data_IF_299208799176
#
_entry.id   IF_299208799176
#
_cell.length_a   1.000
_cell.length_b   1.000
_cell.length_c   1.000
_cell.angle_alpha   90.00
_cell.angle_beta   90.00
_cell.angle_gamma   90.00
#
_symmetry.space_group_name_H-M   'P 1'
#
loop_
_entity.id
_entity.type
_entity.pdbx_description
1 polymer ?
#
# COMPACT_ATOMS: atom_id res chain seq x y z
N UNK A 1 -44.95 9.93 -17.89
CA UNK A 1 -45.50 9.38 -16.11
C UNK A 1 -44.80 8.61 -15.27
N UNK A 2 -43.54 8.30 -15.82
CA UNK A 2 -41.99 8.24 -15.34
C UNK A 2 -41.66 9.17 -14.62
N UNK A 3 -41.14 10.47 -15.56
CA UNK A 3 -40.46 11.58 -15.22
C UNK A 3 -41.43 12.27 -14.09
N UNK A 4 -42.42 12.08 -13.92
CA UNK A 4 -43.36 12.79 -13.00
C UNK A 4 -42.75 12.50 -11.32
N UNK A 5 -42.84 11.24 -11.59
CA UNK A 5 -42.27 9.97 -10.06
C UNK A 5 -40.49 10.33 -9.69
N UNK A 6 -39.29 10.89 -10.52
CA UNK A 6 -38.74 10.78 -10.30
C UNK A 6 -38.65 12.67 -9.75
N UNK A 7 -39.23 13.63 -10.39
CA UNK A 7 -39.54 14.96 -9.88
C UNK A 7 -39.69 15.07 -8.38
N UNK A 8 -41.26 14.20 -8.40
CA UNK A 8 -41.77 14.06 -7.10
C UNK A 8 -40.46 13.59 -5.75
N UNK A 9 -39.80 12.97 -6.08
CA UNK A 9 -38.95 11.86 -5.22
C UNK A 9 -37.37 12.99 -4.54
N UNK A 10 -37.82 14.15 -5.42
CA UNK A 10 -36.58 15.19 -4.85
C UNK A 10 -36.89 16.69 -4.52
N UNK A 11 -38.11 16.58 -3.47
CA UNK A 11 -38.41 17.39 -3.29
C UNK A 11 -38.94 17.73 -1.70
N UNK A 12 -38.18 17.26 -0.77
CA UNK A 12 -38.30 17.01 0.66
C UNK A 12 -37.06 16.33 1.98
N UNK A 13 -35.96 15.60 1.08
CA UNK A 13 -34.84 15.43 1.34
C UNK A 13 -33.92 16.12 1.13
N UNK A 14 -32.78 16.19 2.25
CA UNK A 14 -31.57 16.73 1.88
C UNK A 14 -30.50 15.64 1.20
N UNK A 15 -30.26 16.25 0.35
CA UNK A 15 -29.15 15.70 -1.03
C UNK A 15 -28.03 15.08 0.27
N UNK A 16 -27.90 13.78 0.35
CA UNK A 16 -26.94 12.98 0.86
C UNK A 16 -26.07 12.67 0.44
N UNK A 17 -24.59 13.06 0.86
CA UNK A 17 -23.36 12.47 0.19
C UNK A 17 -23.38 10.80 -0.56
N UNK A 18 -24.34 10.04 0.78
CA UNK A 18 -24.53 8.55 -0.02
C UNK A 18 -25.45 9.09 -1.69
N UNK A 19 -26.28 9.42 -1.24
CA UNK A 19 -27.14 9.90 -2.69
C UNK A 19 -26.26 10.05 -3.66
N UNK A 20 -25.09 10.62 -3.39
CA UNK A 20 -24.19 11.22 -4.90
C UNK A 20 -23.23 10.00 -4.96
N UNK A 21 -23.08 9.24 -4.13
CA UNK A 21 -21.92 8.04 -4.16
C UNK A 21 -22.80 6.96 -5.33
N UNK A 22 -24.32 7.22 -4.76
CA UNK A 22 -24.56 5.91 -5.83
C UNK A 22 -25.00 6.28 -6.88
N UNK A 23 -25.12 7.75 -7.24
CA UNK A 23 -25.17 8.26 -8.91
C UNK A 23 -23.55 8.01 -9.44
N UNK A 24 -22.54 8.26 -8.82
CA UNK A 24 -21.64 7.99 -9.66
C UNK A 24 -20.80 6.53 -9.57
N UNK A 25 -21.79 5.58 -8.42
CA UNK A 25 -21.63 4.13 -9.51
C UNK A 25 -22.62 3.54 -10.31
N UNK A 26 -23.66 4.07 -10.34
CA UNK A 26 -24.60 4.37 -11.53
C UNK A 26 -23.81 4.45 -12.69
N UNK A 27 -23.49 5.46 -13.02
CA UNK A 27 -22.48 6.59 -13.89
C UNK A 27 -21.51 5.45 -14.43
N UNK A 28 -20.77 4.80 -13.69
CA UNK A 28 -19.33 4.32 -13.61
C UNK A 28 -20.25 2.73 -14.33
N UNK A 29 -20.93 2.29 -13.71
CA UNK A 29 -21.42 0.77 -14.34
C UNK A 29 -21.88 0.99 -15.78
N UNK A 30 -22.73 1.99 -16.45
CA UNK A 30 -22.72 2.24 -17.64
C UNK A 30 -21.82 2.86 -18.34
N UNK A 31 -20.73 3.03 -17.94
CA UNK A 31 -19.23 3.18 -18.65
C UNK A 31 -18.68 1.87 -19.15
N UNK A 32 -18.33 0.98 -17.85
CA UNK A 32 -17.81 -0.49 -17.31
C UNK A 32 -19.11 -1.15 -18.73
N UNK A 33 -20.21 -1.18 -18.87
CA UNK A 33 -21.21 -1.82 -19.66
C UNK A 33 -21.22 -1.75 -21.24
N UNK A 34 -20.19 -0.66 -21.08
CA UNK A 34 -20.13 0.05 -22.34
C UNK A 34 -18.32 -0.51 -23.01
N UNK A 35 -17.45 -1.48 -22.20
CA UNK A 35 -15.86 -1.02 -22.22
C UNK A 35 -15.22 -0.17 -22.20
N UNK A 36 -15.93 1.35 -21.87
CA UNK A 36 -15.64 2.28 -21.53
C UNK A 36 -14.58 2.65 -20.16
N UNK A 37 -13.37 2.05 -19.98
CA UNK A 37 -12.79 1.64 -18.59
C UNK A 37 -12.01 2.84 -17.91
N UNK A 38 -11.58 3.79 -18.93
CA UNK A 38 -10.74 4.76 -18.90
C UNK A 38 -11.74 5.96 -18.00
N UNK A 39 -12.75 6.55 -18.46
CA UNK A 39 -14.06 7.25 -18.70
C UNK A 39 -14.33 6.44 -16.91
N UNK A 40 -14.60 5.08 -16.64
CA UNK A 40 -15.09 4.69 -15.49
C UNK A 40 -14.49 4.68 -14.19
N UNK A 41 -13.05 4.60 -14.23
CA UNK A 41 -12.09 4.86 -13.52
C UNK A 41 -12.08 6.21 -12.89
N UNK A 42 -12.27 7.01 -13.39
CA UNK A 42 -12.58 8.64 -13.43
C UNK A 42 -13.60 8.77 -12.16
N UNK A 43 -14.94 8.15 -12.55
CA UNK A 43 -15.82 8.07 -11.89
C UNK A 43 -15.60 7.14 -10.48
N UNK A 44 -15.03 5.87 -10.52
CA UNK A 44 -14.27 5.51 -9.28
C UNK A 44 -13.93 6.53 -8.31
N UNK A 45 -12.70 7.40 -9.09
CA UNK A 45 -11.89 8.13 -7.92
C UNK A 45 -12.65 8.77 -6.87
N UNK A 46 -13.50 9.67 -7.84
CA UNK A 46 -15.07 10.63 -7.64
C UNK A 46 -16.06 9.94 -6.60
N UNK A 47 -16.62 8.82 -7.03
CA UNK A 47 -16.97 8.23 -5.84
C UNK A 47 -16.59 7.79 -4.48
N UNK A 48 -14.87 7.23 -4.39
CA UNK A 48 -14.22 7.49 -3.08
C UNK A 48 -14.34 8.70 -2.26
N UNK A 49 -13.71 9.65 -3.21
CA UNK A 49 -13.81 10.82 -2.45
C UNK A 49 -15.17 11.33 -2.07
N UNK A 50 -16.18 10.69 -2.13
CA UNK A 50 -17.39 11.50 -1.91
C UNK A 50 -17.58 10.47 -0.77
N UNK A 51 -17.43 8.96 -0.86
CA UNK A 51 -17.24 8.44 0.73
C UNK A 51 -16.65 9.22 1.32
N UNK A 52 -15.54 9.45 1.27
CA UNK A 52 -14.07 9.60 2.11
C UNK A 52 -15.07 10.97 2.84
N UNK A 53 -15.37 11.96 1.88
CA UNK A 53 -16.39 13.17 2.50
C UNK A 53 -17.90 12.88 3.66
N UNK A 54 -18.55 11.57 3.10
CA UNK A 54 -19.60 11.32 3.94
C UNK A 54 -19.07 10.67 5.27
N UNK A 55 -18.10 9.98 5.41
CA UNK A 55 -17.52 9.70 6.71
C UNK A 55 -17.02 10.82 7.69
N UNK A 56 -17.42 10.58 9.03
CA UNK A 56 -17.25 11.34 9.93
C UNK A 56 -15.39 10.94 10.32
N UNK A 57 -15.35 12.72 11.01
CA UNK A 57 -14.33 12.62 11.11
C UNK A 57 -13.34 11.28 12.43
N UNK A 58 -14.01 10.76 13.10
CA UNK A 58 -14.29 10.14 13.98
C UNK A 58 -13.85 8.45 13.31
N UNK A 59 -14.36 8.18 12.05
CA UNK A 59 -14.48 7.18 11.83
C UNK A 59 -13.22 6.31 11.45
N UNK A 60 -13.09 5.18 11.90
CA UNK A 60 -11.48 4.46 11.57
C UNK A 60 -11.70 4.21 9.73
N UNK A 61 -12.60 4.57 9.52
CA UNK A 61 -12.64 3.61 7.73
C UNK A 61 -12.14 4.83 7.13
N UNK A 62 -11.97 6.39 7.43
CA UNK A 62 -12.00 7.33 7.21
C UNK A 62 -10.54 7.65 6.64
N UNK A 63 -9.61 6.80 8.05
CA UNK A 63 -8.29 6.97 8.33
C UNK A 63 -7.73 5.63 6.88
N UNK A 64 -8.29 4.68 6.90
CA UNK A 64 -8.17 3.42 6.12
C UNK A 64 -8.34 4.35 4.53
N UNK A 65 -9.60 4.56 4.29
CA UNK A 65 -9.74 5.07 2.90
C UNK A 65 -8.48 6.16 2.34
N UNK A 66 -8.16 6.82 3.46
CA UNK A 66 -6.98 8.02 3.26
C UNK A 66 -5.79 7.73 2.56
N UNK A 67 -5.39 6.28 3.66
CA UNK A 67 -4.10 5.56 3.70
C UNK A 67 -3.92 4.84 2.27
N UNK A 68 -5.08 4.19 1.52
CA UNK A 68 -5.33 4.06 0.40
C UNK A 68 -5.41 4.48 -0.69
N UNK A 69 -5.76 5.85 -0.57
CA UNK A 69 -5.53 6.98 -1.28
C UNK A 69 -3.83 7.19 -1.47
N UNK A 70 -3.43 7.46 -0.45
CA UNK A 70 -1.87 7.87 -0.48
C UNK A 70 -0.83 7.02 -0.93
N UNK A 71 -1.39 5.33 -0.71
CA UNK A 71 -0.81 4.43 -1.48
C UNK A 71 -0.94 3.75 -2.74
N UNK A 72 -1.93 4.00 -3.03
CA UNK A 72 -2.48 3.11 -4.60
C UNK A 72 -3.17 4.54 -5.47
N UNK A 73 -3.32 5.33 -4.97
CA UNK A 73 -4.68 6.15 -5.72
C UNK A 73 -6.46 5.65 -5.23
N UNK A 74 -6.51 4.85 -4.61
CA UNK A 74 -7.91 4.13 -4.99
C UNK A 74 -7.82 2.76 -5.45
N UNK A 75 -6.62 1.93 -5.71
CA UNK A 75 -6.04 1.59 -7.08
C UNK A 75 -6.03 1.73 -8.62
N UNK A 76 -5.92 2.94 -8.48
CA UNK A 76 -6.12 3.73 -9.98
C UNK A 76 -4.51 3.14 -10.56
N UNK A 77 -3.41 3.57 -9.54
CA UNK A 77 -2.17 3.92 -10.23
C UNK A 77 -1.69 2.16 -9.76
N UNK A 78 -0.83 1.32 -11.00
CA UNK A 78 -0.06 0.64 -10.73
C UNK A 78 1.58 1.03 -10.26
N UNK A 79 2.04 2.05 -10.51
CA UNK A 79 3.27 2.74 -10.40
C UNK A 79 3.45 2.58 -8.85
N UNK A 80 2.11 3.47 -8.49
CA UNK A 80 2.94 4.01 -7.10
C UNK A 80 2.36 2.51 -5.82
N UNK A 81 2.35 1.53 -5.70
CA UNK A 81 2.01 0.57 -5.05
C UNK A 81 3.85 -0.32 -5.09
N UNK A 82 4.32 0.14 -6.43
CA UNK A 82 5.60 -0.54 -6.74
C UNK A 82 6.80 0.65 -6.41
N UNK A 83 6.20 2.04 -6.26
CA UNK A 83 7.33 2.52 -5.47
C UNK A 83 7.19 2.36 -4.16
N UNK A 84 6.29 2.51 -3.56
CA UNK A 84 5.78 1.92 -2.11
C UNK A 84 6.88 0.82 -1.98
N UNK A 85 6.69 -0.22 -2.77
CA UNK A 85 7.73 -1.47 -2.93
C UNK A 85 9.07 -0.87 -2.96
N UNK A 86 9.30 -0.28 -3.54
CA UNK A 86 10.81 0.42 -3.92
C UNK A 86 11.52 1.03 -2.48
N UNK A 87 10.58 2.01 -2.04
CA UNK A 87 11.22 2.75 -1.08
C UNK A 87 10.54 2.03 0.60
N UNK A 88 10.01 0.99 0.79
CA UNK A 88 10.21 -0.11 1.75
C UNK A 88 10.91 -0.81 1.98
N UNK A 89 11.57 -1.22 0.74
CA UNK A 89 12.79 -2.37 0.25
C UNK A 89 14.04 -1.85 0.91
N UNK A 90 13.97 -0.21 0.40
CA UNK A 90 15.41 0.51 0.62
C UNK A 90 15.33 1.18 1.85
N UNK A 91 14.39 0.78 2.63
CA UNK A 91 14.64 2.20 4.47
C UNK A 91 14.64 0.49 5.23
N UNK A 92 14.46 -0.57 4.80
CA UNK A 92 14.40 -1.40 5.62
C UNK A 92 15.36 -2.08 5.15
N UNK A 93 16.39 -2.17 3.74
CA UNK A 93 17.64 -2.52 3.55
C UNK A 93 18.43 -1.50 4.27
N UNK A 94 18.17 -0.06 4.44
CA UNK A 94 19.04 0.53 5.23
C UNK A 94 19.09 0.52 7.16
N UNK A 95 18.05 0.29 7.13
CA UNK A 95 17.90 -0.29 8.59
C UNK A 95 18.25 -0.97 9.15
N UNK A 96 18.78 -2.24 8.17
CA UNK A 96 19.61 -3.42 8.22
C UNK A 96 20.88 -3.50 8.19
N UNK A 97 20.95 -2.76 7.51
CA UNK A 97 22.56 -2.07 7.26
C UNK A 97 23.16 -1.61 8.37
N UNK A 98 22.28 -0.67 9.12
CA UNK A 98 22.72 0.43 10.55
C UNK A 98 22.83 -0.79 11.78
N UNK A 99 21.72 -1.46 11.98
CA UNK A 99 21.87 -2.47 13.20
C UNK A 99 21.82 -4.16 13.11
N UNK A 100 21.69 -4.91 12.30
CA UNK A 100 21.52 -6.13 11.82
C UNK A 100 22.62 -7.19 11.42
N UNK A 101 23.98 -6.70 11.51
CA UNK A 101 24.95 -7.60 10.86
C UNK A 101 25.86 -7.61 11.79
N UNK A 102 26.20 -7.92 12.88
CA UNK A 102 27.63 -8.42 13.86
C UNK A 102 28.16 -9.57 12.77
N UNK A 103 29.97 -8.51 12.44
CA UNK A 103 30.80 -9.28 12.12
C UNK A 103 30.90 -11.05 12.54
N UNK A 104 30.21 -11.77 12.55
CA UNK A 104 30.56 -13.14 12.59
C UNK A 104 29.51 -14.24 12.33
N UNK A 105 29.62 -14.63 10.88
CA UNK A 105 28.57 -15.90 10.67
C UNK A 105 27.30 -16.03 10.84
N UNK A 106 26.85 -15.89 10.04
CA UNK A 106 25.26 -16.50 9.92
C UNK A 106 23.68 -16.12 11.01
N UNK A 107 23.94 -15.33 11.96
CA UNK A 107 23.27 -14.98 12.69
C UNK A 107 22.78 -12.86 12.41
N UNK A 108 21.56 -12.90 12.25
CA UNK A 108 21.16 -11.95 12.19
C UNK A 108 20.72 -11.17 13.92
N UNK A 109 22.15 -10.73 14.58
CA UNK A 109 21.54 -9.53 16.17
C UNK A 109 21.65 -8.09 15.98
N UNK A 110 20.74 -7.60 17.06
CA UNK A 110 20.23 -6.00 16.87
C UNK A 110 21.39 -5.94 17.56
N UNK A 111 22.86 -5.07 17.32
CA UNK A 111 24.01 -4.99 17.97
C UNK A 111 23.69 -3.14 17.84
N UNK A 112 23.59 -2.28 18.30
CA UNK A 112 23.53 -1.17 18.34
C UNK A 112 24.86 -0.58 18.61
N UNK A 113 26.18 -1.10 18.06
CA UNK A 113 27.11 -0.71 17.67
C UNK A 113 27.09 -0.21 16.42
N UNK A 114 27.65 1.02 15.87
CA UNK A 114 28.00 1.61 14.48
C UNK A 114 29.52 1.27 14.30
N UNK A 115 29.56 -0.21 14.02
CA UNK A 115 30.82 -0.90 13.37
C UNK A 115 31.35 -0.33 12.45
N UNK A 116 30.59 0.30 11.40
CA UNK A 116 30.82 1.50 10.22
C UNK A 116 31.85 2.43 10.39
N UNK A 117 31.46 3.42 11.96
CA UNK A 117 32.08 4.41 12.29
C UNK A 117 33.44 4.00 12.49
N UNK A 118 33.90 2.74 12.89
CA UNK A 118 34.88 2.23 13.56
C UNK A 118 35.93 1.91 12.34
N UNK A 119 35.66 1.01 11.63
CA UNK A 119 36.47 0.64 10.26
C UNK A 119 36.00 0.92 9.33
N UNK A 120 36.15 1.25 7.68
CA UNK A 120 35.79 1.50 6.56
C UNK A 120 36.40 1.03 5.43
N UNK A 121 35.85 -0.85 5.50
CA UNK A 121 36.92 -1.65 5.18
C UNK A 121 35.81 -2.51 3.70
N UNK A 122 36.87 -2.91 3.27
CA UNK A 122 36.12 -3.35 2.18
C UNK A 122 34.92 -4.48 2.22
N UNK A 123 34.83 -4.85 3.59
CA UNK A 123 33.85 -5.95 4.08
C UNK A 123 32.67 -5.06 4.31
N UNK A 124 32.55 -4.00 4.59
CA UNK A 124 31.88 -2.76 4.64
C UNK A 124 30.67 -3.07 3.67
N UNK A 125 31.41 -3.10 2.13
CA UNK A 125 30.37 -3.25 1.08
C UNK A 125 30.04 -4.19 0.70
N UNK A 126 30.50 -6.21 1.35
CA UNK A 126 29.79 -7.17 1.47
C UNK A 126 28.90 -7.01 2.44
N UNK A 127 28.50 -6.74 3.46
CA UNK A 127 27.46 -6.59 4.56
C UNK A 127 26.53 -5.41 4.53
N UNK A 128 26.84 -4.36 3.35
CA UNK A 128 25.58 -3.75 2.61
C UNK A 128 24.83 -4.56 1.61
N UNK A 129 25.73 -5.21 1.01
CA UNK A 129 25.14 -6.23 0.09
C UNK A 129 24.23 -7.72 0.46
N UNK A 130 25.03 -8.09 1.39
CA UNK A 130 23.99 -8.85 2.31
C UNK A 130 23.02 -8.60 3.32
N UNK A 131 23.08 -6.93 3.24
CA UNK A 131 21.80 -6.97 4.01
C UNK A 131 20.76 -6.14 3.24
N UNK A 132 20.62 -6.02 1.99
CA UNK A 132 19.76 -5.42 0.52
C UNK A 132 19.23 -6.98 0.69
N UNK A 133 19.87 -7.73 0.40
CA UNK A 133 19.74 -9.37 0.30
C UNK A 133 18.89 -9.63 0.95
N UNK A 134 19.42 -9.61 2.37
CA UNK A 134 18.38 -10.12 3.31
C UNK A 134 17.32 -9.40 3.61
N UNK A 135 16.92 -8.19 3.29
CA UNK A 135 15.79 -7.12 3.67
C UNK A 135 14.89 -8.14 2.06
N UNK A 136 15.57 -8.16 0.73
CA UNK A 136 14.64 -8.56 0.03
C UNK A 136 14.10 -9.68 0.44
N UNK A 137 14.60 -10.80 0.62
CA UNK A 137 14.12 -12.24 1.42
C UNK A 137 13.37 -11.75 2.16
N UNK A 138 13.48 -11.31 3.40
CA UNK A 138 12.41 -11.36 4.24
C UNK A 138 11.27 -10.31 3.43
N UNK A 139 11.36 -9.51 3.01
CA UNK A 139 10.19 -8.80 2.46
C UNK A 139 9.25 -9.86 1.51
N UNK A 140 10.12 -10.79 0.70
CA UNK A 140 9.41 -11.69 0.03
C UNK A 140 9.17 -12.89 0.98
N UNK A 141 9.04 -12.63 1.94
CA UNK A 141 8.73 -14.21 2.75
C UNK A 141 9.46 -15.04 3.01
N UNK A 142 10.67 -14.96 2.12
CA UNK A 142 11.40 -16.07 2.01
C UNK A 142 12.07 -16.46 3.42
N UNK A 143 12.17 -17.70 3.83
CA UNK A 143 12.88 -18.04 5.32
C UNK A 143 14.12 -18.28 4.59
N UNK A 144 15.12 -17.31 5.23
CA UNK A 144 16.67 -17.27 5.28
C UNK A 144 18.09 -17.55 6.64
N UNK A 145 17.51 -16.73 7.70
CA UNK A 145 18.39 -16.94 8.92
C UNK A 145 17.71 -17.32 9.92
N UNK A 146 18.67 -17.84 11.06
CA UNK A 146 18.12 -17.79 12.23
C UNK A 146 17.83 -15.94 13.02
N UNK A 147 16.91 -16.21 13.36
CA UNK A 147 16.95 -14.43 14.17
C UNK A 147 17.23 -14.59 15.26
N UNK A 148 17.85 -13.51 16.09
CA UNK A 148 17.20 -13.30 18.20
C UNK A 148 15.84 -12.80 17.85
N UNK A 149 15.47 -12.53 18.94
CA UNK A 149 13.59 -12.14 19.62
C UNK A 149 13.86 -10.67 18.66
N UNK A 150 14.63 -9.53 19.12
CA UNK A 150 13.89 -8.47 18.54
C UNK A 150 14.44 -8.69 16.48
N UNK A 151 15.51 -9.26 16.07
CA UNK A 151 15.11 -9.48 14.46
C UNK A 151 14.31 -10.39 14.41
N UNK A 152 13.23 -11.10 15.16
CA UNK A 152 12.18 -11.46 14.42
C UNK A 152 11.18 -10.95 14.85
N UNK A 153 10.72 -9.73 15.48
CA UNK A 153 9.74 -8.78 15.62
C UNK A 153 9.92 -7.62 14.39
N UNK A 154 11.09 -7.53 14.38
CA UNK A 154 11.30 -6.59 13.03
C UNK A 154 11.09 -7.09 11.66
N UNK A 155 11.42 -8.53 11.84
CA UNK A 155 11.14 -9.44 10.41
C UNK A 155 9.93 -9.65 10.29
N UNK A 156 9.15 -9.84 11.15
CA UNK A 156 7.78 -10.10 10.81
C UNK A 156 6.94 -8.86 10.69
N UNK A 157 6.89 -7.67 10.87
CA UNK A 157 6.78 -6.37 10.61
C UNK A 157 7.15 -6.07 9.09
N UNK A 158 7.86 -6.43 8.78
CA UNK A 158 8.54 -6.42 7.39
C UNK A 158 7.53 -7.03 6.33
N UNK A 159 7.51 -8.72 6.89
CA UNK A 159 7.11 -9.45 6.37
C UNK A 159 5.56 -9.12 6.11
N UNK A 160 4.79 -8.45 7.34
CA UNK A 160 3.45 -8.06 7.02
C UNK A 160 3.13 -6.94 6.50
N UNK A 161 4.47 -6.03 6.34
CA UNK A 161 4.52 -4.98 4.91
C UNK A 161 4.37 -5.27 3.49
N UNK A 162 5.86 -6.04 3.58
CA UNK A 162 5.59 -6.61 2.31
C UNK A 162 4.40 -7.73 1.54
N UNK A 163 3.83 -8.30 2.13
CA UNK A 163 2.75 -9.41 1.79
C UNK A 163 1.12 -7.95 1.28
N UNK A 164 1.60 -7.13 2.24
CA UNK A 164 0.07 -5.77 2.06
C UNK A 164 0.71 -5.26 0.97
N UNK A 165 1.79 -5.05 0.04
CA UNK A 165 2.50 -4.21 -0.44
C UNK A 165 2.36 -5.10 -2.28
N UNK A 166 2.29 -6.51 -1.87
CA UNK A 166 2.29 -7.16 -2.54
C UNK A 166 0.80 -7.49 -2.66
N UNK A 167 -0.01 -8.06 -2.18
CA UNK A 167 -1.26 -8.00 -2.14
C UNK A 167 -2.07 -6.57 -2.99
N UNK A 168 -1.46 -5.55 -2.51
CA UNK A 168 -2.36 -3.77 -3.40
C UNK A 168 -1.46 -4.23 -4.62
N UNK A 169 -0.24 -4.64 -5.19
CA UNK A 169 0.34 -4.56 -6.34
C UNK A 169 -0.50 -5.43 -7.21
N UNK A 170 -0.81 -6.73 -6.81
CA UNK A 170 -1.64 -7.65 -7.55
C UNK A 170 -3.06 -7.09 -7.97
N UNK A 171 -3.56 -7.01 -6.94
CA UNK A 171 -4.93 -5.95 -6.96
C UNK A 171 -4.75 -4.62 -7.68
N UNK A 172 -4.01 -3.89 -7.73
CA UNK A 172 -3.66 -2.83 -9.11
C UNK A 172 -3.21 -3.15 -10.53
N UNK A 173 -2.39 -4.37 -10.38
CA UNK A 173 -2.30 -5.01 -11.88
C UNK A 173 -3.72 -5.73 -12.25
N UNK A 174 -4.11 -6.63 -11.73
CA UNK A 174 -5.86 -7.26 -11.87
C UNK A 174 -6.56 -6.23 -12.12
N UNK A 175 -6.39 -4.71 -11.64
CA UNK A 175 -7.24 -3.37 -12.29
C UNK A 175 -6.85 -3.18 -13.74
N UNK A 176 -5.52 -2.98 -13.67
CA UNK A 176 -4.84 -2.64 -15.04
C UNK A 176 -5.16 -3.98 -16.29
N UNK A 177 -5.31 -4.85 -15.97
CA UNK A 177 -5.47 -6.07 -17.19
C UNK A 177 -6.77 -6.46 -17.67
N UNK A 178 -7.90 -5.76 -16.30
CA UNK A 178 -9.27 -5.94 -16.65
C UNK A 178 -9.83 -4.65 -17.52
N UNK A 179 -8.63 -3.70 -18.16
CA UNK A 179 -8.92 -2.50 -18.93
C UNK A 179 -8.53 -2.98 -20.25
#
# INVERSE_FOLDING_TARGET
>A
RKQTRDEELLEDGEVTYEDCAEVYRLIRFNYESRLAYEQASDFHVGQMEIMLKSLANDNPKKWFLRLYKYVSNFGESVGRPLIWFGGLWLLFSLFWAFNGFPYNGGYVDFDLAWPWLMSPDVEMAKDIGRSVLYSLKTFLTLPDLKEGVVSQTIGAVQRLAGASVITLFILALRRAFRR
#
